data_IF_556701988984
#
_entry.id   IF_556701988984
#
_cell.length_a   1.000
_cell.length_b   1.000
_cell.length_c   1.000
_cell.angle_alpha   90.00
_cell.angle_beta   90.00
_cell.angle_gamma   90.00
#
_symmetry.space_group_name_H-M   'P 1'
#
loop_
_entity.id
_entity.type
_entity.pdbx_description
1 polymer ?
#
# COMPACT_ATOMS: atom_id res chain seq x y z
N UNK A 1 -11.13 -7.60 11.77
CA UNK A 1 -10.12 -8.12 12.90
C UNK A 1 -9.39 -9.24 12.10
N UNK A 2 -9.88 -10.32 11.57
CA UNK A 2 -9.35 -11.17 10.65
C UNK A 2 -8.02 -11.16 10.24
N UNK A 3 -7.96 -9.63 9.12
CA UNK A 3 -6.78 -9.02 8.62
C UNK A 3 -5.85 -8.98 9.84
N UNK A 4 -6.46 -8.12 10.91
CA UNK A 4 -5.25 -7.37 11.95
C UNK A 4 -4.67 -8.63 12.49
N UNK A 5 -4.73 -9.86 12.51
CA UNK A 5 -4.09 -11.02 13.19
C UNK A 5 -3.57 -11.70 11.79
N UNK A 6 -3.22 -11.17 10.90
CA UNK A 6 -2.83 -12.14 9.53
C UNK A 6 -2.98 -13.34 9.69
N UNK A 7 -4.48 -13.70 9.49
CA UNK A 7 -5.27 -15.03 9.34
C UNK A 7 -5.25 -15.32 7.87
N UNK A 8 -4.42 -15.81 6.87
CA UNK A 8 -4.60 -15.86 6.02
C UNK A 8 -5.84 -16.70 5.00
N UNK A 9 -5.91 -17.67 6.29
CA UNK A 9 -6.89 -18.87 5.92
C UNK A 9 -8.65 -17.82 5.89
N UNK A 10 -8.85 -17.37 6.85
CA UNK A 10 -10.27 -17.07 7.17
C UNK A 10 -10.16 -15.56 6.52
N UNK A 11 -8.72 -14.73 6.02
CA UNK A 11 -9.39 -13.81 4.93
C UNK A 11 -9.82 -14.47 3.86
N UNK A 12 -9.36 -15.12 3.37
CA UNK A 12 -9.17 -15.97 1.98
C UNK A 12 -10.83 -16.12 2.26
N UNK A 13 -11.36 -17.09 3.18
CA UNK A 13 -13.00 -17.91 3.39
C UNK A 13 -13.28 -16.84 3.16
N UNK A 14 -13.45 -15.39 3.46
CA UNK A 14 -14.07 -14.18 3.96
C UNK A 14 -14.00 -13.50 2.55
N UNK A 15 -13.07 -13.93 1.76
CA UNK A 15 -13.14 -12.48 0.85
C UNK A 15 -13.61 -13.68 -0.54
N UNK A 16 -13.78 -15.37 -0.17
CA UNK A 16 -14.64 -15.91 -0.89
C UNK A 16 -15.79 -15.41 -1.49
N UNK A 17 -16.47 -15.29 0.16
CA UNK A 17 -17.76 -14.87 0.83
C UNK A 17 -18.27 -13.62 -0.09
N UNK A 18 -17.54 -12.80 -0.53
CA UNK A 18 -17.51 -11.49 -1.20
C UNK A 18 -17.54 -10.18 0.44
N UNK A 19 -17.13 -11.05 1.45
CA UNK A 19 -17.12 -9.80 2.67
C UNK A 19 -16.03 -8.70 2.14
N UNK A 20 -15.87 -7.72 2.06
CA UNK A 20 -14.80 -6.66 1.61
C UNK A 20 -14.59 -5.53 2.87
N UNK A 21 -13.29 -5.29 2.79
CA UNK A 21 -12.82 -4.21 3.76
C UNK A 21 -13.50 -2.92 3.19
N UNK A 22 -14.28 -1.72 3.18
CA UNK A 22 -14.37 -0.42 2.44
C UNK A 22 -13.37 0.35 2.53
N UNK A 23 -12.72 0.98 1.58
CA UNK A 23 -11.88 1.80 1.80
C UNK A 23 -12.11 3.25 2.23
N UNK A 24 -11.55 3.64 3.82
CA UNK A 24 -11.86 5.37 3.91
C UNK A 24 -11.49 6.07 3.49
N UNK A 25 -13.12 6.71 3.72
CA UNK A 25 -12.95 7.83 3.42
C UNK A 25 -11.74 8.86 3.60
N UNK A 26 -11.71 10.23 1.99
CA UNK A 26 -10.62 11.24 2.64
C UNK A 26 -11.09 11.74 3.93
N UNK A 27 -9.82 12.69 4.64
CA UNK A 27 -10.09 13.14 6.05
C UNK A 27 -11.02 14.57 5.98
N UNK A 28 -11.15 15.25 4.32
CA UNK A 28 -11.65 16.31 4.25
C UNK A 28 -13.43 16.21 3.80
N UNK A 29 -13.51 14.69 3.48
CA UNK A 29 -15.13 14.12 3.09
C UNK A 29 -16.36 15.33 3.85
N UNK A 30 -17.24 15.54 3.24
CA UNK A 30 -18.18 16.10 4.17
C UNK A 30 -19.24 15.63 4.03
N UNK A 31 -19.43 14.01 3.51
CA UNK A 31 -20.62 13.36 3.56
C UNK A 31 -21.41 13.33 4.71
N UNK A 32 -22.50 12.94 4.22
CA UNK A 32 -23.82 12.66 5.92
C UNK A 32 -23.09 12.43 6.71
N UNK A 33 -22.51 10.58 6.45
CA UNK A 33 -22.05 9.66 7.25
C UNK A 33 -20.64 10.36 8.03
N UNK A 34 -19.87 10.77 7.25
CA UNK A 34 -18.64 11.19 7.88
C UNK A 34 -18.92 12.68 8.91
N UNK A 35 -19.86 13.56 8.47
CA UNK A 35 -20.10 14.94 9.38
C UNK A 35 -20.79 14.23 10.64
N UNK A 36 -21.76 13.71 10.49
CA UNK A 36 -22.56 12.70 11.28
C UNK A 36 -21.73 11.75 12.58
N UNK A 37 -20.67 10.91 12.15
CA UNK A 37 -19.98 10.43 12.58
C UNK A 37 -18.23 11.01 13.21
N UNK A 38 -17.94 12.22 12.92
CA UNK A 38 -17.37 13.44 13.31
C UNK A 38 -17.94 14.16 14.86
N UNK A 39 -19.31 14.75 14.64
CA UNK A 39 -20.07 15.33 15.09
C UNK A 39 -20.72 14.69 16.88
N UNK A 40 -20.96 13.18 16.78
CA UNK A 40 -20.94 12.09 17.79
C UNK A 40 -20.06 12.13 18.28
N UNK A 41 -18.74 11.61 17.97
CA UNK A 41 -17.99 11.10 18.30
C UNK A 41 -16.94 10.78 17.24
N UNK A 42 -16.10 12.02 17.78
CA UNK A 42 -14.26 12.87 16.72
C UNK A 42 -13.11 11.31 17.28
N UNK A 43 -13.53 10.63 18.09
CA UNK A 43 -12.21 10.22 18.64
C UNK A 43 -12.23 8.25 18.30
N UNK A 44 -13.75 8.19 18.21
CA UNK A 44 -13.91 6.74 17.59
C UNK A 44 -14.37 6.70 16.03
N UNK A 45 -14.34 7.77 15.32
CA UNK A 45 -14.37 7.90 14.09
C UNK A 45 -12.96 7.93 13.62
N UNK A 46 -12.64 8.44 14.14
CA UNK A 46 -10.68 8.69 13.41
C UNK A 46 -10.21 7.21 14.11
N UNK A 47 -10.40 6.55 15.46
CA UNK A 47 -9.89 5.03 15.56
C UNK A 47 -10.43 4.18 14.97
N UNK A 48 -11.92 4.70 14.29
CA UNK A 48 -12.21 3.84 13.32
C UNK A 48 -11.57 3.50 11.72
N UNK A 49 -11.33 4.53 11.32
CA UNK A 49 -10.46 4.94 10.43
C UNK A 49 -9.25 4.57 10.13
N UNK A 50 -8.30 4.36 11.31
CA UNK A 50 -6.96 3.79 11.57
C UNK A 50 -7.33 2.46 11.38
N UNK A 51 -8.01 1.66 12.40
CA UNK A 51 -8.45 0.06 12.52
C UNK A 51 -8.85 -0.29 10.80
N UNK A 52 -9.55 0.38 10.21
CA UNK A 52 -9.60 0.13 9.19
C UNK A 52 -8.34 0.00 8.44
N UNK A 53 -7.66 1.02 8.20
CA UNK A 53 -6.18 0.57 7.50
C UNK A 53 -5.12 0.02 7.82
N UNK A 54 -5.26 -0.30 9.43
CA UNK A 54 -4.33 -1.77 10.14
C UNK A 54 -5.31 -2.76 9.10
N UNK A 55 -6.42 -3.36 9.08
CA UNK A 55 -7.09 -4.27 8.10
C UNK A 55 -6.20 -4.10 6.84
N UNK A 56 -6.30 -3.10 5.83
CA UNK A 56 -6.26 -2.81 4.27
C UNK A 56 -4.62 -3.14 4.74
N UNK A 57 -4.03 -2.78 5.59
CA UNK A 57 -2.35 -2.78 5.83
C UNK A 57 -1.63 -4.01 5.65
N UNK A 58 -2.40 -5.04 6.58
CA UNK A 58 -1.90 -6.44 6.40
C UNK A 58 -1.79 -7.10 5.47
N UNK A 59 -0.62 -7.95 5.62
CA UNK A 59 -0.42 -9.03 4.21
C UNK A 59 -1.07 -9.38 4.22
N UNK A 60 -1.62 -10.33 5.23
CA UNK A 60 -2.79 -10.97 4.85
C UNK A 60 -3.89 -10.23 3.25
N UNK A 61 -3.87 -9.47 4.41
CA UNK A 61 -5.01 -8.78 3.08
C UNK A 61 -4.24 -8.10 1.88
N UNK A 62 -3.10 -7.45 1.94
CA UNK A 62 -2.33 -7.76 0.52
C UNK A 62 -2.04 -8.47 -0.38
N UNK A 63 -2.15 -9.67 0.10
CA UNK A 63 -1.66 -10.89 -0.49
C UNK A 63 -2.76 -11.49 -0.96
N UNK A 64 -4.31 -11.66 -0.43
CA UNK A 64 -4.99 -12.20 -0.90
C UNK A 64 -6.08 -11.74 -1.79
N UNK A 65 -6.14 -9.94 -1.79
CA UNK A 65 -7.35 -9.21 -2.15
C UNK A 65 -6.57 -8.00 -3.21
N UNK A 66 -4.99 -8.06 -3.28
CA UNK A 66 -4.58 -7.37 -4.59
C UNK A 66 -3.96 -8.53 -5.28
N UNK A 67 -4.30 -7.40 -6.86
CA UNK A 67 -4.09 -8.01 -8.50
C UNK A 67 -2.64 -7.93 -8.29
N UNK A 68 -2.02 -6.54 -7.78
CA UNK A 68 -0.51 -6.15 -7.85
C UNK A 68 -0.44 -5.67 -6.17
N UNK A 69 0.14 -6.63 -5.81
CA UNK A 69 0.85 -6.14 -4.12
C UNK A 69 1.26 -5.35 -4.06
N UNK A 70 1.70 -5.49 -4.68
CA UNK A 70 3.86 -4.64 -4.45
C UNK A 70 3.04 -3.19 -5.17
N UNK A 71 2.36 -3.04 -5.98
CA UNK A 71 2.10 -1.65 -6.09
C UNK A 71 1.36 -1.26 -4.98
N UNK A 72 -0.28 -1.95 -4.90
CA UNK A 72 -0.65 -1.50 -3.30
C UNK A 72 -0.09 -1.01 -2.27
N UNK A 73 0.60 -2.01 -1.77
CA UNK A 73 2.02 -1.75 -0.90
C UNK A 73 2.36 -0.38 -0.86
N UNK A 74 2.91 0.14 -2.24
CA UNK A 74 3.95 1.39 -2.63
C UNK A 74 2.54 2.20 -2.11
N UNK A 75 1.19 2.14 -2.47
CA UNK A 75 0.48 3.20 -2.68
C UNK A 75 -0.15 3.64 -1.73
N UNK A 76 -0.70 2.49 -0.63
CA UNK A 76 -1.47 2.16 0.78
C UNK A 76 0.17 3.14 1.65
N UNK A 77 1.35 2.88 1.13
CA UNK A 77 2.70 3.74 1.93
C UNK A 77 2.34 5.10 1.93
N UNK A 78 2.54 5.13 0.72
CA UNK A 78 2.47 6.92 0.40
C UNK A 78 1.68 7.32 0.89
N UNK A 79 -0.09 7.02 0.86
CA UNK A 79 -1.28 7.38 1.98
C UNK A 79 -0.95 7.54 2.94
N UNK A 80 -0.72 6.11 3.67
CA UNK A 80 -0.42 6.10 5.49
C UNK A 80 0.25 7.84 5.63
N UNK A 81 1.77 7.85 5.20
CA UNK A 81 2.69 9.07 5.00
C UNK A 81 2.03 10.08 5.16
N UNK A 82 1.19 10.42 4.31
CA UNK A 82 0.30 12.02 4.01
C UNK A 82 -0.86 11.74 5.03
N UNK A 83 -1.71 10.81 5.50
CA UNK A 83 -2.19 10.42 6.73
C UNK A 83 -1.58 11.03 8.13
N UNK A 84 -0.38 10.61 8.48
CA UNK A 84 0.26 11.14 9.52
C UNK A 84 0.51 12.49 9.58
N UNK A 85 0.13 13.24 8.67
CA UNK A 85 1.02 14.21 8.70
C UNK A 85 -0.56 15.24 8.74
N UNK A 86 -1.40 14.76 8.45
CA UNK A 86 -3.07 15.47 8.27
C UNK A 86 -3.99 15.20 9.72
N UNK A 87 -2.95 13.78 10.98
CA UNK A 87 -4.11 13.71 11.66
C UNK A 87 -2.69 13.13 12.84
N UNK A 88 -2.19 13.95 13.42
CA UNK A 88 -0.92 13.90 14.00
C UNK A 88 -1.35 13.09 15.31
N UNK A 89 -2.31 13.53 15.77
CA UNK A 89 -2.36 13.00 17.00
C UNK A 89 -2.37 10.97 16.81
N UNK A 90 -2.50 10.50 15.96
CA UNK A 90 -2.00 9.12 15.69
C UNK A 90 -1.44 8.57 14.43
N UNK A 91 -0.45 9.99 14.39
CA UNK A 91 1.01 9.62 13.78
C UNK A 91 1.77 8.73 14.17
N UNK A 92 2.10 7.81 15.08
CA UNK A 92 3.22 6.70 15.24
C UNK A 92 2.47 5.55 14.64
N UNK A 93 1.12 5.43 15.19
CA UNK A 93 0.24 4.30 14.41
C UNK A 93 0.39 4.51 12.96
N UNK A 94 0.12 5.46 12.26
CA UNK A 94 0.21 5.80 10.94
C UNK A 94 1.42 5.31 9.97
N UNK A 95 2.56 5.81 10.46
CA UNK A 95 3.60 5.43 10.56
C UNK A 95 4.50 4.18 10.90
N UNK A 96 3.85 3.47 11.61
CA UNK A 96 3.92 2.04 11.90
C UNK A 96 3.64 0.78 10.69
N UNK A 97 2.11 1.54 10.04
CA UNK A 97 1.60 0.77 9.42
C UNK A 97 2.18 0.75 7.83
N UNK A 98 2.59 2.33 7.36
CA UNK A 98 3.50 2.48 6.49
C UNK A 98 5.08 1.50 6.45
N UNK A 99 5.45 1.57 7.44
CA UNK A 99 6.60 0.25 7.79
C UNK A 99 6.09 -1.09 7.39
N UNK A 100 4.91 -1.33 7.76
CA UNK A 100 4.58 -2.88 7.19
C UNK A 100 4.68 -2.69 6.15
N UNK A 101 4.04 -2.07 5.21
CA UNK A 101 3.70 -1.76 4.10
C UNK A 101 4.94 -2.07 2.98
N UNK A 102 5.99 -0.73 3.46
CA UNK A 102 7.55 -1.32 3.18
C UNK A 102 8.15 -2.16 3.41
N UNK A 103 8.06 -3.09 4.06
CA UNK A 103 8.49 -4.16 4.65
C UNK A 103 7.89 -5.28 3.35
N UNK A 104 6.85 -5.49 3.65
CA UNK A 104 6.25 -6.13 2.76
C UNK A 104 6.58 -6.22 1.56
N UNK A 105 6.60 -5.27 0.69
CA UNK A 105 7.67 -4.71 -0.90
C UNK A 105 8.71 -5.58 -0.50
N UNK A 106 9.17 -5.10 0.24
CA UNK A 106 11.07 -6.03 0.53
C UNK A 106 11.08 -7.52 0.44
N UNK A 107 9.63 -8.05 1.62
CA UNK A 107 9.83 -9.20 1.55
C UNK A 107 9.28 -9.83 0.20
N UNK A 108 8.34 -9.55 -0.69
CA UNK A 108 7.86 -9.76 -1.72
C UNK A 108 9.35 -9.92 -2.87
N UNK A 109 9.98 -8.59 -3.20
CA UNK A 109 10.94 -9.44 -3.72
C UNK A 109 12.52 -9.87 -2.81
N UNK A 110 12.33 -9.93 -2.04
CA UNK A 110 13.37 -11.27 -1.24
C UNK A 110 13.28 -12.66 -1.78
N UNK A 111 11.54 -12.92 -2.27
CA UNK A 111 11.07 -14.42 -2.16
C UNK A 111 11.60 -14.70 -3.90
N UNK A 112 12.15 -13.66 -5.04
CA UNK A 112 12.30 -14.04 -6.39
C UNK A 112 14.05 -14.96 -6.28
N UNK A 113 13.44 -15.43 -7.01
CA UNK A 113 14.52 -16.88 -6.85
C UNK A 113 15.54 -16.87 -8.17
N UNK A 114 14.87 -16.31 -9.23
CA UNK A 114 15.89 -15.83 -10.66
C UNK A 114 15.46 -14.45 -10.92
N UNK A 115 16.44 -14.14 -11.74
CA UNK A 115 16.69 -13.24 -12.55
C UNK A 115 15.72 -12.37 -13.56
N UNK A 116 14.56 -13.56 -14.07
CA UNK A 116 13.98 -13.71 -14.72
C UNK A 116 12.79 -12.92 -14.09
N UNK A 117 12.39 -13.23 -12.84
CA UNK A 117 11.31 -12.69 -11.56
C UNK A 117 11.92 -11.29 -11.40
N UNK A 118 12.97 -11.30 -10.98
CA UNK A 118 13.43 -10.02 -10.22
C UNK A 118 13.49 -8.70 -11.68
N UNK A 119 13.54 -8.80 -13.07
CA UNK A 119 13.33 -8.48 -13.71
C UNK A 119 12.03 -7.95 -14.49
N UNK A 120 11.04 -8.82 -13.80
CA UNK A 120 9.45 -8.62 -14.24
C UNK A 120 9.10 -7.69 -13.32
N UNK A 121 9.69 -8.00 -11.91
CA UNK A 121 8.81 -7.00 -10.69
C UNK A 121 9.02 -6.06 -11.54
N UNK A 122 10.55 -5.42 -11.21
CA UNK A 122 11.56 -4.30 -11.42
C UNK A 122 11.26 -3.71 -12.91
N UNK A 123 10.54 -4.46 -13.78
CA UNK A 123 9.94 -3.60 -14.53
C UNK A 123 8.66 -3.71 -15.20
N UNK A 124 7.61 -4.01 -14.60
CA UNK A 124 6.39 -4.46 -14.57
C UNK A 124 5.79 -2.91 -14.18
N UNK A 125 4.80 -2.05 -15.04
CA UNK A 125 4.28 -1.06 -14.90
C UNK A 125 3.26 -1.82 -14.44
N UNK A 126 2.30 -1.36 -13.43
CA UNK A 126 0.71 -1.16 -13.29
C UNK A 126 0.04 0.05 -13.98
N UNK A 127 -0.84 -0.04 -14.34
CA UNK A 127 -1.84 1.00 -14.62
C UNK A 127 -1.68 2.32 -14.81
N UNK A 128 -0.83 2.86 -13.77
CA UNK A 128 -0.26 4.57 -13.78
C UNK A 128 0.54 4.64 -14.97
N UNK A 129 -0.37 4.85 -16.13
CA UNK A 129 0.12 5.01 -17.32
C UNK A 129 -0.33 7.06 -16.55
N UNK A 130 -0.09 7.74 -16.01
CA UNK A 130 0.16 9.06 -16.08
C UNK A 130 1.72 9.84 -16.03
N UNK A 131 3.07 9.05 -15.98
CA UNK A 131 3.93 9.31 -16.64
C UNK A 131 4.35 8.62 -17.84
N UNK A 132 3.73 8.81 -18.97
CA UNK A 132 3.88 8.41 -20.11
C UNK A 132 4.57 10.03 -20.97
N UNK A 133 5.07 10.62 -19.86
CA UNK A 133 5.43 11.97 -20.46
C UNK A 133 7.26 11.71 -20.59
N UNK A 134 7.99 10.83 -20.04
CA UNK A 134 9.42 10.90 -20.43
C UNK A 134 9.58 10.02 -21.24
N UNK A 135 9.32 9.00 -22.34
CA UNK A 135 9.65 8.73 -23.12
C UNK A 135 10.85 8.94 -23.92
N UNK A 136 11.42 9.90 -23.71
CA UNK A 136 12.54 10.70 -24.03
C UNK A 136 13.58 11.06 -23.51
N UNK A 137 14.54 9.50 -22.71
CA UNK A 137 15.92 9.36 -22.59
C UNK A 137 16.07 8.33 -21.91
N UNK A 138 16.57 7.30 -22.27
CA UNK A 138 17.97 6.39 -22.09
C UNK A 138 18.14 5.80 -23.31
N UNK A 139 19.06 5.25 -23.37
CA UNK A 139 20.09 4.80 -24.53
C UNK A 139 19.54 3.58 -24.79
N UNK A 140 19.96 2.30 -25.59
CA UNK A 140 19.68 1.04 -26.02
C UNK A 140 20.13 0.10 -25.23
N UNK A 141 20.46 0.69 -23.73
CA UNK A 141 21.17 -0.28 -22.75
C UNK A 141 20.66 -0.35 -21.74
N UNK A 142 18.93 0.37 -21.17
CA UNK A 142 18.87 0.13 -19.98
C UNK A 142 17.72 0.01 -19.84
N UNK A 143 17.45 -1.46 -19.30
CA UNK A 143 16.13 -1.53 -18.95
C UNK A 143 15.03 -0.87 -18.80
N UNK A 144 14.13 -0.88 -19.24
CA UNK A 144 13.02 0.29 -18.61
C UNK A 144 12.09 -0.43 -17.14
N UNK A 145 13.13 0.27 -16.20
CA UNK A 145 12.81 0.23 -14.57
C UNK A 145 11.57 0.80 -14.03
N UNK A 146 10.51 0.79 -15.02
CA UNK A 146 9.18 1.58 -14.64
C UNK A 146 8.94 1.36 -12.95
N UNK A 147 8.82 0.33 -12.25
CA UNK A 147 8.28 0.01 -10.63
C UNK A 147 9.49 0.43 -10.24
N UNK A 148 10.85 0.22 -10.39
CA UNK A 148 12.30 1.28 -9.36
C UNK A 148 11.94 2.19 -9.68
N UNK A 149 11.59 3.03 -10.82
CA UNK A 149 11.45 4.36 -11.28
C UNK A 149 10.19 4.94 -9.75
N UNK A 150 8.93 4.06 -9.67
CA UNK A 150 7.75 3.86 -9.32
C UNK A 150 8.22 4.24 -7.71
N UNK A 151 8.82 3.27 -7.41
CA UNK A 151 9.33 3.10 -6.06
C UNK A 151 10.53 4.04 -5.34
N UNK A 152 11.18 4.67 -6.03
CA UNK A 152 11.93 6.09 -5.79
C UNK A 152 10.59 7.30 -5.35
N UNK A 153 9.78 7.32 -6.74
CA UNK A 153 8.65 8.51 -6.55
C UNK A 153 7.67 8.25 -5.33
N UNK A 154 7.23 7.05 -4.99
CA UNK A 154 6.76 6.28 -3.52
C UNK A 154 7.63 5.95 -2.39
N UNK A 155 9.15 7.18 -2.31
CA UNK A 155 9.69 7.45 -1.42
C UNK A 155 10.19 5.51 -0.67
N UNK A 156 10.29 4.60 -1.28
CA UNK A 156 10.42 3.17 -0.96
C UNK A 156 11.81 2.99 -0.55
N UNK A 157 12.32 3.70 0.34
CA UNK A 157 14.27 3.41 0.56
C UNK A 157 14.54 2.19 0.79
N UNK A 158 13.84 1.38 1.75
CA UNK A 158 14.24 -0.44 2.07
C UNK A 158 14.23 -1.30 0.56
N UNK A 159 13.08 -0.75 -0.08
CA UNK A 159 13.13 -1.60 -1.59
C UNK A 159 14.43 -0.96 -2.64
N UNK A 160 14.34 0.03 -2.72
CA UNK A 160 15.49 0.73 -3.23
C UNK A 160 17.42 0.56 -3.36
N UNK A 161 17.32 0.26 -1.83
CA UNK A 161 18.40 -0.44 -1.27
C UNK A 161 18.84 -1.98 -0.71
N UNK A 162 17.71 -2.37 -1.30
CA UNK A 162 17.56 -3.82 -0.94
C UNK A 162 18.80 -4.43 -1.97
N UNK A 163 19.61 -5.42 -1.61
CA UNK A 163 20.86 -6.16 -2.21
C UNK A 163 20.45 -7.16 -3.55
N UNK A 164 19.21 -7.06 -3.81
CA UNK A 164 18.38 -7.68 -5.10
C UNK A 164 17.65 -6.98 -5.93
N UNK A 165 17.77 -5.76 -5.54
CA UNK A 165 17.51 -4.41 -7.25
C UNK A 165 18.78 -4.10 -7.44
#
# INVERSE_FOLDING_TARGET
LACQKDLYEIVTMLTQKGHVIPWPHKISCACLECRNGRQYDLLKFSLSRINTYRGIASRAYLSITSEDAMLSAFSLSRELRKLSQKEPEFKPQYLSLEEICQEFAVELLGMCRNQSEVTTILNSCGDDQQDASEEQAFEEGIPNLSRLRLAVNYNQKQFVAHPIC
#
